data_IF_255467015601
#
_entry.id   IF_255467015601
#
_cell.length_a   1.000
_cell.length_b   1.000
_cell.length_c   1.000
_cell.angle_alpha   90.00
_cell.angle_beta   90.00
_cell.angle_gamma   90.00
#
_symmetry.space_group_name_H-M   'P 1'
#
loop_
_entity.id
_entity.type
_entity.pdbx_description
1 polymer ?
#
# COMPACT_ATOMS: atom_id res chain seq x y z
N UNK A 1 -13.60 20.45 -1.88
CA UNK A 1 -14.55 19.68 -1.58
C UNK A 1 -14.24 18.59 -1.25
N UNK A 2 -14.65 17.94 0.09
CA UNK A 2 -14.41 16.39 0.30
C UNK A 2 -15.56 15.58 0.57
N UNK A 3 -15.72 14.48 -0.75
CA UNK A 3 -17.16 13.78 -0.36
C UNK A 3 -16.74 12.82 0.59
N UNK A 4 -17.65 12.06 1.34
CA UNK A 4 -17.66 11.35 2.41
C UNK A 4 -18.51 9.97 1.60
N UNK A 5 -17.58 8.98 1.54
CA UNK A 5 -17.89 7.88 0.81
C UNK A 5 -18.35 6.98 2.45
N UNK A 6 -19.39 6.75 2.34
CA UNK A 6 -19.26 6.01 3.82
C UNK A 6 -19.93 4.32 3.06
N UNK A 7 -18.80 3.23 3.16
CA UNK A 7 -18.75 1.77 2.76
C UNK A 7 -20.04 1.03 3.96
N UNK A 8 -20.45 0.80 3.90
CA UNK A 8 -21.64 -0.46 4.50
C UNK A 8 -21.79 -1.74 4.23
N UNK A 9 -21.47 -2.64 5.36
CA UNK A 9 -21.50 -3.72 4.98
C UNK A 9 -20.71 -4.85 3.82
N UNK A 10 -19.42 -4.57 4.30
CA UNK A 10 -18.38 -5.61 4.13
C UNK A 10 -18.82 -7.23 4.23
N UNK A 11 -17.86 -7.99 4.23
CA UNK A 11 -17.95 -9.33 4.77
C UNK A 11 -17.41 -9.29 6.40
N UNK A 12 -17.34 -8.15 6.87
CA UNK A 12 -17.24 -8.21 8.62
C UNK A 12 -15.44 -8.15 9.05
N UNK A 13 -14.65 -8.34 7.86
CA UNK A 13 -13.11 -8.27 8.07
C UNK A 13 -12.89 -6.77 8.31
N UNK A 14 -11.69 -6.80 8.74
CA UNK A 14 -10.76 -5.40 9.20
C UNK A 14 -10.48 -4.77 7.83
N UNK A 15 -11.35 -3.85 7.23
CA UNK A 15 -10.61 -2.71 5.69
C UNK A 15 -9.26 -2.13 5.98
N UNK A 16 -8.89 -3.01 5.41
CA UNK A 16 -7.30 -2.92 4.63
C UNK A 16 -7.02 -1.79 3.33
N UNK A 17 -6.17 -2.13 2.75
CA UNK A 17 -6.06 -1.55 1.47
C UNK A 17 -7.42 -0.94 0.72
N UNK A 18 -7.05 0.14 -0.04
CA UNK A 18 -8.25 1.07 -0.81
C UNK A 18 -7.57 1.36 -1.91
N UNK A 19 -7.81 1.37 -2.96
CA UNK A 19 -7.62 1.61 -4.68
C UNK A 19 -8.74 2.23 -5.56
N UNK A 20 -8.79 3.06 -6.08
CA UNK A 20 -9.67 3.70 -6.92
C UNK A 20 -9.68 3.82 -8.69
N UNK A 21 -10.60 3.15 -9.52
CA UNK A 21 -9.62 2.71 -10.91
C UNK A 21 -11.67 3.26 -11.27
N UNK A 22 -11.45 4.14 -12.11
CA UNK A 22 -12.24 4.51 -12.92
C UNK A 22 -13.46 4.59 -12.21
N UNK A 23 -14.68 4.41 -12.18
CA UNK A 23 -15.94 4.48 -11.06
C UNK A 23 -16.02 3.38 -9.97
N UNK A 24 -14.80 2.54 -9.82
CA UNK A 24 -15.21 1.43 -8.86
C UNK A 24 -13.98 2.01 -7.16
N UNK A 25 -14.01 1.97 -6.72
CA UNK A 25 -13.36 1.61 -5.20
C UNK A 25 -13.55 -0.04 -5.08
N UNK A 26 -11.90 -0.31 -5.00
CA UNK A 26 -11.59 -1.69 -4.93
C UNK A 26 -11.34 -1.18 -2.98
N UNK A 27 -12.06 -2.34 -2.14
CA UNK A 27 -11.72 -2.05 -0.73
C UNK A 27 -11.34 -3.32 -0.31
N UNK A 28 -10.19 -3.47 0.46
CA UNK A 28 -9.60 -5.07 0.87
C UNK A 28 -9.89 -5.13 2.15
N UNK A 29 -10.23 -6.09 2.43
CA UNK A 29 -10.35 -7.23 4.04
C UNK A 29 -9.47 -7.86 4.00
N UNK A 30 -8.72 -7.62 5.59
CA UNK A 30 -7.66 -8.20 6.08
C UNK A 30 -8.13 -9.96 4.88
N UNK A 31 -6.96 -10.56 5.09
CA UNK A 31 -6.98 -12.02 4.53
C UNK A 31 -7.47 -11.78 2.74
N UNK A 32 -7.77 -10.70 2.09
CA UNK A 32 -7.85 -10.68 0.94
C UNK A 32 -9.08 -10.72 0.20
N UNK A 33 -10.57 -10.44 0.91
CA UNK A 33 -11.60 -10.18 0.47
C UNK A 33 -11.73 -8.82 -0.49
N UNK A 34 -11.91 -8.99 -1.03
CA UNK A 34 -12.12 -7.66 -2.07
C UNK A 34 -13.86 -6.91 -1.92
N UNK A 35 -14.40 -5.36 -1.60
CA UNK A 35 -15.37 -5.30 -1.84
C UNK A 35 -15.74 -4.45 -2.79
N UNK A 36 -16.62 -4.68 -4.32
CA UNK A 36 -16.18 -3.27 -4.95
C UNK A 36 -17.45 -2.50 -5.10
N UNK A 37 -17.14 -1.24 -4.63
CA UNK A 37 -18.48 -0.01 -4.99
C UNK A 37 -18.22 0.71 -6.00
N UNK A 38 -19.58 1.32 -6.37
CA UNK A 38 -19.81 1.99 -7.61
C UNK A 38 -19.46 3.18 -6.84
N UNK A 39 -18.35 3.96 -7.51
CA UNK A 39 -18.60 5.39 -6.70
C UNK A 39 -19.53 6.55 -6.75
N UNK A 40 -19.84 5.98 -7.85
CA UNK A 40 -21.24 7.31 -8.72
C UNK A 40 -22.23 6.50 -8.07
N UNK A 41 -22.71 5.45 -7.37
CA UNK A 41 -23.92 5.31 -6.58
C UNK A 41 -23.85 5.76 -5.80
N UNK A 42 -25.55 6.18 -5.42
CA UNK A 42 -25.87 6.54 -4.05
C UNK A 42 -26.25 5.82 -2.99
N UNK A 43 -26.05 4.33 -3.50
CA UNK A 43 -26.22 3.26 -2.22
C UNK A 43 -24.70 2.88 -2.26
N UNK A 44 -24.57 2.68 -0.71
CA UNK A 44 -22.96 2.97 0.07
C UNK A 44 -22.40 1.24 0.05
N UNK A 45 -23.60 0.27 -0.43
CA UNK A 45 -23.61 -1.24 -0.62
C UNK A 45 -22.19 -1.59 -1.59
N UNK A 46 -21.66 -2.56 -1.41
CA UNK A 46 -20.91 -3.84 -2.29
C UNK A 46 -21.53 -3.51 -3.63
N UNK A 47 -21.27 -3.72 -4.86
CA UNK A 47 -22.47 -4.14 -6.21
C UNK A 47 -21.42 -5.11 -6.88
N UNK A 48 -20.20 -6.02 -5.95
CA UNK A 48 -19.73 -7.31 -6.02
C UNK A 48 -19.12 -7.34 -5.00
N UNK A 49 -18.71 -8.36 -4.90
CA UNK A 49 -16.75 -8.88 -3.99
C UNK A 49 -16.24 -9.96 -4.94
N UNK A 50 -15.23 -10.51 -4.24
CA UNK A 50 -14.12 -11.35 -4.90
C UNK A 50 -13.19 -12.01 -3.83
N UNK A 51 -12.14 -13.00 -4.43
CA UNK A 51 -11.26 -12.96 -3.06
C UNK A 51 -10.18 -12.56 -4.07
N UNK A 52 -9.22 -12.05 -3.22
CA UNK A 52 -7.53 -11.84 -4.32
C UNK A 52 -7.15 -13.23 -4.78
N UNK A 53 -6.82 -13.58 -5.74
CA UNK A 53 -5.70 -15.00 -5.98
C UNK A 53 -4.38 -15.40 -4.47
N UNK A 54 -4.22 -13.87 -4.07
CA UNK A 54 -3.14 -14.07 -2.63
C UNK A 54 -3.79 -14.23 -1.94
N UNK A 55 -5.11 -14.70 -1.94
CA UNK A 55 -5.91 -14.36 -0.46
C UNK A 55 -5.46 -15.53 0.54
N UNK A 56 -4.77 -15.16 2.08
CA UNK A 56 -4.26 -16.08 2.95
C UNK A 56 -4.44 -15.53 4.29
N UNK A 57 -4.24 -15.94 5.13
CA UNK A 57 -4.60 -15.97 6.81
C UNK A 57 -3.33 -14.89 7.02
N UNK A 58 -2.08 -15.30 6.36
CA UNK A 58 -1.12 -14.17 6.98
C UNK A 58 -1.27 -12.68 5.63
N UNK A 59 -2.10 -12.53 4.76
CA UNK A 59 -2.25 -11.76 3.74
C UNK A 59 -2.92 -10.28 4.50
N UNK A 60 -2.10 -9.57 4.86
CA UNK A 60 -2.82 -8.26 5.86
C UNK A 60 -3.46 -7.57 4.82
N UNK A 61 -3.28 -7.59 3.53
CA UNK A 61 -3.42 -6.39 2.50
C UNK A 61 -3.53 -5.24 2.82
N UNK A 62 -2.63 -4.58 3.31
CA UNK A 62 -1.99 -3.41 4.01
C UNK A 62 -2.58 -2.10 3.31
N UNK A 63 -1.88 -2.44 1.84
CA UNK A 63 -1.88 -1.54 0.75
C UNK A 63 -2.28 -2.24 -0.44
N UNK A 64 -2.53 -1.17 -1.57
CA UNK A 64 -3.40 -1.75 -2.82
C UNK A 64 -3.39 -1.00 -3.70
N UNK A 65 -1.95 -1.28 -4.90
CA UNK A 65 -1.87 0.18 -6.07
C UNK A 65 -2.29 -0.42 -7.55
N UNK A 66 -3.16 0.39 -8.05
CA UNK A 66 -3.34 -0.12 -9.62
C UNK A 66 -1.72 0.20 -10.25
N UNK A 67 -1.04 -0.24 -11.15
CA UNK A 67 0.17 -0.42 -11.50
C UNK A 67 -0.42 0.58 -13.41
N UNK A 68 0.70 0.52 -14.33
CA UNK A 68 0.71 0.85 -15.54
C UNK A 68 0.34 -0.27 -16.40
N UNK A 69 0.90 -1.27 -16.36
CA UNK A 69 0.56 -2.40 -17.49
C UNK A 69 -0.80 -3.38 -16.92
N UNK A 70 -1.04 -4.00 -18.16
CA UNK A 70 -2.47 -4.46 -18.40
C UNK A 70 -2.04 -5.91 -18.93
N UNK A 71 -2.64 -7.12 -18.24
CA UNK A 71 -2.59 -8.65 -18.64
C UNK A 71 -3.44 -8.41 -19.47
N UNK A 72 -3.16 -8.82 -20.81
CA UNK A 72 -4.24 -9.46 -22.30
C UNK A 72 -5.19 -10.13 -21.31
N UNK A 73 -6.54 -9.26 -21.75
CA UNK A 73 -8.17 -10.25 -21.10
C UNK A 73 -7.87 -9.74 -20.15
N UNK A 74 -7.14 -8.79 -18.75
CA UNK A 74 -8.03 -8.41 -18.00
C UNK A 74 -8.44 -6.75 -17.78
N UNK A 75 -9.36 -6.20 -17.27
CA UNK A 75 -10.47 -5.58 -17.18
C UNK A 75 -10.06 -4.54 -16.88
N UNK A 76 -8.57 -4.69 -15.86
CA UNK A 76 -7.85 -3.23 -14.83
C UNK A 76 -6.52 -3.46 -15.07
N UNK A 77 -5.96 -2.27 -14.93
CA UNK A 77 -4.16 -2.77 -14.91
C UNK A 77 -3.96 -3.94 -13.63
N UNK A 78 -2.76 -4.03 -13.65
CA UNK A 78 -2.51 -4.85 -12.56
C UNK A 78 -2.37 -4.21 -11.12
N UNK A 79 -3.06 -5.00 -10.15
CA UNK A 79 -3.50 -4.96 -8.95
C UNK A 79 -2.02 -5.39 -8.21
N UNK A 80 -0.64 -3.84 -7.75
CA UNK A 80 -0.30 -5.05 -6.59
C UNK A 80 -0.59 -4.67 -5.09
N UNK A 81 -0.40 -5.24 -4.71
CA UNK A 81 -0.94 -6.28 -3.00
C UNK A 81 0.26 -5.89 -2.12
N UNK A 82 0.72 -5.17 -1.53
CA UNK A 82 1.04 -5.35 -0.13
C UNK A 82 0.52 -6.06 0.92
N UNK A 83 1.51 -7.12 1.30
CA UNK A 83 1.15 -7.83 2.30
C UNK A 83 0.55 -6.94 3.88
N UNK A 84 1.87 -6.85 4.52
CA UNK A 84 1.28 -5.65 5.61
C UNK A 84 1.57 -6.68 7.07
N UNK A 85 1.62 -7.79 6.65
CA UNK A 85 1.87 -9.05 8.27
C UNK A 85 3.51 -8.64 8.55
N UNK A 86 3.70 -8.22 9.75
CA UNK A 86 4.98 -8.22 10.21
C UNK A 86 5.62 -9.67 11.00
N UNK A 87 6.38 -10.31 9.81
CA UNK A 87 7.03 -11.48 11.00
C UNK A 87 6.93 -12.85 9.99
N UNK A 88 6.13 -12.53 9.10
CA UNK A 88 4.84 -13.49 8.40
C UNK A 88 5.93 -14.07 7.29
N UNK A 89 5.54 -15.20 6.11
CA UNK A 89 6.60 -15.12 5.27
C UNK A 89 6.19 -14.47 3.95
N UNK A 90 5.69 -13.65 4.42
CA UNK A 90 4.70 -12.80 3.07
C UNK A 90 5.25 -11.76 3.18
N UNK A 91 6.17 -11.25 4.10
CA UNK A 91 6.60 -9.65 5.08
C UNK A 91 7.29 -9.10 3.45
N UNK A 92 7.89 -9.31 2.65
CA UNK A 92 8.92 -9.07 1.65
C UNK A 92 8.33 -9.04 0.55
N UNK A 93 7.03 -9.98 0.56
CA UNK A 93 6.40 -9.76 -1.01
C UNK A 93 5.44 -9.10 -1.54
N UNK A 94 5.22 -8.69 -2.52
CA UNK A 94 4.56 -8.39 -3.38
C UNK A 94 3.31 -9.02 -4.19
N UNK A 95 2.60 -9.27 -4.34
CA UNK A 95 1.61 -10.09 -4.89
C UNK A 95 1.03 -8.82 -6.01
N UNK A 96 1.37 -9.16 -7.43
CA UNK A 96 0.87 -8.72 -8.67
C UNK A 96 -0.47 -9.50 -9.53
N UNK A 97 -1.23 -8.67 -9.09
CA UNK A 97 -2.47 -9.26 -9.51
C UNK A 97 -3.43 -8.87 -10.71
N UNK A 98 -3.96 -9.74 -11.88
CA UNK A 98 -4.54 -9.55 -12.79
C UNK A 98 -6.25 -9.54 -12.84
N UNK A 99 -7.04 -8.57 -12.73
CA UNK A 99 -8.43 -8.13 -12.05
C UNK A 99 -9.44 -8.28 -13.51
N UNK A 100 -10.25 -9.16 -13.82
CA UNK A 100 -11.25 -9.75 -14.78
C UNK A 100 -12.07 -9.06 -14.29
N UNK A 101 -13.15 -8.87 -15.51
CA UNK A 101 -14.88 -8.54 -14.74
C UNK A 101 -15.64 -8.98 -16.30
N UNK A 102 -16.40 -9.36 -15.87
CA UNK A 102 -17.46 -10.54 -16.41
C UNK A 102 -18.72 -9.94 -16.05
N UNK A 103 -19.60 -8.54 -16.73
CA UNK A 103 -20.77 -8.38 -15.95
C UNK A 103 -20.14 -7.80 -14.70
N UNK A 104 -21.41 -8.45 -13.55
CA UNK A 104 -21.01 -8.36 -12.18
C UNK A 104 -19.99 -9.38 -11.09
N UNK A 105 -19.29 -10.33 -12.39
CA UNK A 105 -18.52 -11.45 -11.16
C UNK A 105 -17.12 -10.43 -11.82
N UNK A 106 -16.25 -10.46 -10.35
CA UNK A 106 -14.53 -10.27 -10.66
C UNK A 106 -14.21 -11.33 -10.23
N UNK A 107 -13.33 -11.89 -10.81
CA UNK A 107 -12.06 -12.69 -10.70
C UNK A 107 -10.38 -12.10 -10.71
N UNK A 108 -9.47 -12.48 -10.20
CA UNK A 108 -8.04 -12.37 -9.77
C UNK A 108 -7.46 -14.17 -9.95
N UNK A 109 -6.50 -13.14 -10.60
CA UNK A 109 -5.22 -14.24 -11.09
C UNK A 109 -3.83 -13.77 -10.25
N UNK A 110 -3.00 -14.09 -10.11
CA UNK A 110 -1.21 -13.79 -9.67
C UNK A 110 -1.02 -14.13 -10.81
N UNK A 111 -0.19 -12.91 -11.43
CA UNK A 111 0.44 -12.79 -12.42
C UNK A 111 1.75 -12.66 -12.71
N UNK A 112 2.14 -12.16 -11.24
CA UNK A 112 3.75 -11.74 -10.98
C UNK A 112 3.98 -11.95 -9.36
N UNK A 113 4.83 -11.94 -8.80
CA UNK A 113 5.05 -12.02 -7.18
C UNK A 113 6.54 -11.66 -6.93
N UNK A 114 6.76 -10.32 -6.61
CA UNK A 114 7.86 -9.40 -6.51
C UNK A 114 8.49 -9.90 -5.36
N UNK A 115 9.57 -10.33 -5.02
CA UNK A 115 10.75 -10.27 -3.78
C UNK A 115 11.37 -9.37 -3.58
N UNK A 116 11.30 -8.73 -2.47
CA UNK A 116 12.37 -8.06 -2.11
C UNK A 116 13.37 -8.55 -1.11
N UNK A 117 14.50 -8.52 -1.77
CA UNK A 117 16.37 -8.15 -0.89
C UNK A 117 16.88 -7.31 -0.67
N UNK A 118 16.45 -7.28 0.77
CA UNK A 118 17.04 -6.16 1.86
C UNK A 118 18.91 -6.39 2.23
N UNK A 119 18.92 -7.59 2.32
CA UNK A 119 20.26 -8.55 2.76
C UNK A 119 21.73 -7.65 2.84
N UNK A 120 21.48 -7.17 1.83
CA UNK A 120 22.85 -6.59 1.15
C UNK A 120 23.33 -4.98 1.04
N UNK A 121 21.64 -4.43 1.33
CA UNK A 121 21.55 -2.78 1.22
C UNK A 121 23.02 -2.00 2.13
N UNK A 122 22.86 -2.43 3.33
CA UNK A 122 23.87 -1.84 3.71
C UNK A 122 25.06 -2.03 3.26
N UNK A 123 25.80 -2.62 2.81
CA UNK A 123 27.28 -3.31 2.24
C UNK A 123 27.05 -2.53 0.92
N UNK A 124 26.19 -2.08 0.39
CA UNK A 124 25.88 -0.98 -0.53
C UNK A 124 25.65 0.69 -0.38
N UNK A 125 25.68 0.40 0.84
CA UNK A 125 25.75 2.24 1.73
C UNK A 125 24.69 2.59 1.31
N UNK A 126 23.10 1.81 1.06
CA UNK A 126 21.74 2.02 1.65
C UNK A 126 21.22 2.00 3.09
N UNK A 127 20.24 2.71 3.66
CA UNK A 127 19.81 2.46 4.71
C UNK A 127 19.19 0.89 4.72
N UNK A 128 19.21 0.59 5.52
CA UNK A 128 18.06 -0.65 5.36
C UNK A 128 16.76 -0.29 6.35
N UNK A 129 15.26 -1.11 5.72
CA UNK A 129 14.32 -0.95 6.48
C UNK A 129 13.84 -2.10 6.98
N UNK A 130 13.04 -1.78 7.97
CA UNK A 130 11.95 -2.80 8.83
C UNK A 130 10.62 -2.41 8.78
N UNK A 131 9.94 -3.91 9.40
CA UNK A 131 8.76 -4.27 9.30
C UNK A 131 8.33 -4.52 7.67
N UNK A 132 7.21 -4.88 7.70
CA UNK A 132 6.16 -4.96 6.27
C UNK A 132 5.87 -3.38 5.44
N UNK A 133 7.25 -3.72 3.96
CA UNK A 133 7.05 -2.36 3.30
C UNK A 133 5.67 -2.23 2.40
N UNK A 134 5.26 -0.69 2.55
CA UNK A 134 4.07 -0.82 1.79
C UNK A 134 5.08 -0.08 -0.20
N UNK A 135 3.97 -1.01 -0.71
CA UNK A 135 4.79 -0.96 -2.30
C UNK A 135 3.83 0.22 -2.69
N UNK A 136 4.53 1.19 -3.01
CA UNK A 136 3.74 2.20 -4.00
C UNK A 136 3.83 2.42 -5.34
N UNK A 137 2.75 2.27 -6.32
CA UNK A 137 3.61 2.72 -7.74
C UNK A 137 3.18 3.80 -8.19
N UNK A 138 4.05 4.57 -8.85
CA UNK A 138 4.28 5.99 -9.46
C UNK A 138 3.62 5.81 -10.83
N UNK A 139 2.37 5.86 -10.71
CA UNK A 139 1.65 5.56 -12.50
C UNK A 139 2.20 6.35 -13.04
N UNK A 140 2.90 7.28 -13.13
CA UNK A 140 2.70 8.85 -13.74
C UNK A 140 3.95 8.74 -14.39
N UNK A 141 4.91 8.48 -13.64
CA UNK A 141 6.89 8.31 -13.56
C UNK A 141 7.25 7.03 -14.00
N UNK A 142 6.47 5.71 -13.56
CA UNK A 142 6.57 4.08 -14.11
C UNK A 142 7.58 3.96 -12.85
N UNK A 143 7.62 4.06 -11.92
CA UNK A 143 8.32 3.30 -10.75
C UNK A 143 7.78 2.63 -10.13
N UNK A 144 7.94 2.11 -8.98
CA UNK A 144 7.36 1.17 -7.94
C UNK A 144 8.35 1.95 -6.48
N UNK A 145 7.95 2.36 -5.11
CA UNK A 145 8.57 2.54 -4.52
C UNK A 145 8.49 2.43 -2.77
N UNK A 146 8.94 1.17 -2.33
CA UNK A 146 9.05 0.80 -1.07
C UNK A 146 9.45 1.54 -0.01
N UNK A 147 8.32 1.69 0.56
CA UNK A 147 8.50 2.73 2.08
C UNK A 147 7.96 2.19 3.10
N UNK A 148 9.51 1.77 4.21
CA UNK A 148 8.90 1.55 5.59
C UNK A 148 9.97 2.45 6.36
N UNK A 149 9.64 1.97 7.73
CA UNK A 149 10.65 2.49 8.74
C UNK A 149 11.95 1.94 8.86
N UNK A 150 13.01 3.26 9.06
CA UNK A 150 14.44 2.79 8.79
C UNK A 150 14.95 1.38 10.28
N UNK A 151 13.81 2.34 11.48
CA UNK A 151 14.31 1.07 12.04
C UNK A 151 13.30 0.18 13.02
N UNK A 152 13.57 -1.24 13.56
CA UNK A 152 12.40 -1.86 13.85
C UNK A 152 11.38 -1.51 14.66
N UNK A 153 10.15 -0.74 14.70
CA UNK A 153 9.36 -0.38 15.88
C UNK A 153 8.93 -1.85 16.33
N UNK A 154 8.82 -1.88 17.50
CA UNK A 154 8.40 -2.12 18.62
C UNK A 154 6.80 -2.35 18.83
N UNK A 155 6.02 -3.59 18.41
CA UNK A 155 4.85 -3.54 18.34
C UNK A 155 3.90 -2.50 19.76
N UNK A 156 4.66 -2.70 21.01
CA UNK A 156 4.27 -1.63 22.14
C UNK A 156 4.97 -0.24 21.63
N UNK A 157 3.86 0.70 21.21
CA UNK A 157 4.39 2.12 20.93
C UNK A 157 4.95 2.58 22.69
N UNK A 158 6.05 2.42 22.37
CA UNK A 158 6.58 3.01 23.38
C UNK A 158 6.72 4.66 23.38
N UNK A 159 7.35 5.58 24.11
CA UNK A 159 7.50 7.21 24.07
C UNK A 159 8.84 7.13 23.04
N UNK A 160 9.44 6.30 22.24
CA UNK A 160 10.33 6.17 21.30
C UNK A 160 10.04 6.03 20.23
N UNK A 161 8.86 5.97 20.23
CA UNK A 161 8.50 5.99 18.76
C UNK A 161 8.73 6.94 17.52
N UNK A 162 8.93 7.97 18.34
CA UNK A 162 9.35 9.76 17.87
C UNK A 162 10.78 9.66 17.17
N UNK A 163 11.91 8.90 17.23
CA UNK A 163 13.08 8.42 17.32
C UNK A 163 13.17 7.40 15.60
N UNK A 164 12.03 7.57 14.90
CA UNK A 164 12.49 6.61 13.30
C UNK A 164 12.12 7.63 12.30
N UNK A 165 12.85 7.37 11.38
CA UNK A 165 12.81 7.90 9.90
C UNK A 165 11.97 6.58 9.33
N UNK A 166 11.18 7.12 7.71
CA UNK A 166 10.59 6.50 6.47
C UNK A 166 11.68 6.45 5.94
N UNK A 167 11.52 5.69 5.01
CA UNK A 167 12.68 4.88 4.19
C UNK A 167 11.59 5.42 2.62
N UNK A 168 11.83 5.49 1.88
CA UNK A 168 11.12 5.46 0.40
C UNK A 168 12.48 4.99 -0.40
N UNK A 169 12.48 4.13 -1.06
CA UNK A 169 13.15 3.26 -1.99
C UNK A 169 12.64 3.06 -3.34
N UNK A 170 13.48 3.66 -4.05
CA UNK A 170 12.61 3.54 -5.70
C UNK A 170 13.69 2.74 -6.64
N UNK A 171 12.13 1.79 -7.42
CA UNK A 171 12.95 1.06 -8.06
C UNK A 171 12.12 0.96 -9.16
N UNK A 172 12.38 0.57 -10.35
CA UNK A 172 11.62 0.06 -11.93
C UNK A 172 10.96 -0.79 -11.50
N UNK A 173 9.60 -0.60 -12.11
CA UNK A 173 8.04 -1.76 -11.75
C UNK A 173 8.56 -2.72 -12.39
N UNK A 174 8.84 -3.87 -12.25
CA UNK A 174 8.93 -5.51 -13.05
C UNK A 174 8.21 -5.57 -14.49
N UNK A 175 8.36 -6.01 -15.20
CA UNK A 175 7.45 -6.21 -16.14
C UNK A 175 6.89 -7.67 -16.03
N UNK A 176 5.64 -7.83 -16.41
CA UNK A 176 5.28 -9.12 -16.34
C UNK A 176 6.13 -10.23 -17.68
N UNK A 177 7.04 -9.65 -18.62
CA UNK A 177 8.07 -10.41 -19.57
C UNK A 177 9.24 -10.94 -19.06
N UNK A 178 9.48 -10.42 -17.24
CA UNK A 178 10.66 -10.78 -16.87
C UNK A 178 10.42 -12.21 -16.37
N UNK A 179 8.70 -12.42 -15.78
CA UNK A 179 8.51 -14.05 -15.57
C UNK A 179 7.46 -13.79 -14.26
N UNK A 180 7.24 -15.05 -13.54
CA UNK A 180 5.94 -15.64 -12.48
C UNK A 180 6.64 -14.65 -11.36
N UNK A 181 8.13 -14.70 -10.87
CA UNK A 181 8.46 -13.89 -9.88
C UNK A 181 10.08 -13.27 -10.53
N UNK A 182 10.01 -12.26 -9.69
CA UNK A 182 11.07 -11.04 -9.77
C UNK A 182 11.40 -10.92 -8.65
N UNK A 183 12.69 -10.81 -8.38
CA UNK A 183 13.54 -10.33 -7.23
C UNK A 183 14.22 -8.91 -7.02
N UNK A 184 14.01 -8.10 -6.47
CA UNK A 184 14.25 -6.47 -6.29
C UNK A 184 15.50 -6.52 -4.89
N UNK A 185 16.78 -6.48 -5.23
CA UNK A 185 17.75 -6.57 -4.66
C UNK A 185 18.44 -5.13 -4.95
N UNK A 186 19.74 -4.44 -4.04
CA UNK A 186 20.31 -3.81 -3.49
C UNK A 186 21.15 -3.40 -5.21
N UNK A 187 21.56 -4.07 -6.50
CA UNK A 187 21.65 -3.47 -7.65
C UNK A 187 20.40 -2.66 -8.81
N UNK A 188 18.97 -3.17 -7.68
CA UNK A 188 17.60 -2.88 -8.63
C UNK A 188 17.78 -1.37 -8.38
N UNK A 189 18.30 -0.76 -6.90
CA UNK A 189 18.03 0.33 -6.08
C UNK A 189 17.85 1.81 -7.19
N UNK A 190 17.13 2.45 -7.41
CA UNK A 190 17.49 3.95 -8.64
C UNK A 190 17.76 4.96 -8.00
N UNK A 191 17.25 4.85 -6.38
CA UNK A 191 17.68 6.10 -5.53
C UNK A 191 16.53 5.75 -4.17
N UNK A 192 16.97 6.36 -2.88
CA UNK A 192 17.10 5.87 -1.81
C UNK A 192 16.47 7.36 -1.21
N UNK A 193 15.40 7.74 -0.54
CA UNK A 193 15.18 9.36 0.26
C UNK A 193 14.76 8.60 1.75
N UNK A 194 15.44 9.11 2.54
CA UNK A 194 15.38 8.94 4.20
C UNK A 194 14.70 10.18 4.77
N UNK A 195 13.61 10.39 4.80
CA UNK A 195 13.13 11.17 5.30
C UNK A 195 13.23 11.85 6.73
N UNK A 196 13.36 12.97 7.22
CA UNK A 196 12.90 13.43 8.85
C UNK A 196 12.40 13.06 9.63
N UNK A 197 12.84 12.97 10.85
CA UNK A 197 12.16 11.92 12.07
C UNK A 197 10.53 12.75 12.33
N UNK A 198 10.13 11.55 11.97
CA UNK A 198 8.48 11.71 11.94
C UNK A 198 7.76 10.40 12.22
N UNK A 199 6.62 10.03 13.41
CA UNK A 199 6.29 9.55 13.84
C UNK A 199 5.36 8.45 13.51
N UNK A 200 5.51 7.20 13.80
CA UNK A 200 4.02 6.25 13.78
C UNK A 200 3.57 5.23 13.27
N UNK A 201 2.68 4.33 13.48
CA UNK A 201 1.88 3.68 12.96
C UNK A 201 1.94 4.03 11.09
N UNK A 202 1.93 3.32 10.56
CA UNK A 202 1.89 3.47 9.47
C UNK A 202 0.43 2.60 8.91
N UNK A 203 -0.49 2.85 7.92
CA UNK A 203 -1.65 2.31 7.64
C UNK A 203 -1.53 1.80 6.15
N UNK A 204 -1.97 2.81 5.20
CA UNK A 204 -1.72 2.77 3.71
C UNK A 204 -1.89 4.04 3.10
N UNK A 205 -1.15 4.27 1.76
CA UNK A 205 -0.57 5.48 1.03
C UNK A 205 -0.94 4.74 -0.28
N UNK A 206 -0.98 6.27 -1.20
CA UNK A 206 -0.67 6.61 -1.95
C UNK A 206 0.31 7.50 -3.06
N UNK A 207 0.27 7.34 -4.38
CA UNK A 207 1.47 8.41 -4.76
C UNK A 207 0.87 8.63 -6.04
N UNK A 208 0.98 10.22 -6.01
CA UNK A 208 0.87 11.13 -6.89
C UNK A 208 1.86 11.82 -7.13
N UNK A 209 2.13 12.81 -8.69
CA UNK A 209 3.61 13.43 -9.01
C UNK A 209 4.29 13.47 -8.05
N UNK A 210 4.76 11.97 -7.90
CA UNK A 210 6.69 12.02 -6.59
C UNK A 210 6.32 12.29 -5.37
N UNK A 211 4.82 12.82 -4.94
CA UNK A 211 5.21 12.50 -3.48
C UNK A 211 3.88 11.47 -2.88
N UNK A 212 4.21 10.80 -1.82
CA UNK A 212 3.95 10.06 -0.88
C UNK A 212 2.88 10.79 0.38
N UNK A 213 1.28 10.02 -0.33
CA UNK A 213 0.10 10.12 0.82
C UNK A 213 0.24 9.36 1.60
N UNK A 214 0.39 9.39 2.82
CA UNK A 214 0.81 8.43 3.65
C UNK A 214 0.16 8.56 5.01
N UNK A 215 -1.05 7.52 5.35
CA UNK A 215 -2.25 7.83 6.59
C UNK A 215 -1.44 7.10 7.48
N UNK A 216 -1.50 7.56 8.98
CA UNK A 216 -1.26 7.72 10.08
C UNK A 216 -2.44 7.43 11.03
N UNK A 217 -2.11 6.51 12.20
CA UNK A 217 -2.86 6.71 13.67
C UNK A 217 -3.83 5.07 13.54
N UNK A 218 -4.51 5.24 14.32
CA UNK A 218 -4.94 3.95 14.42
C UNK A 218 -6.57 3.83 15.02
N UNK A 219 -7.20 4.87 14.04
CA UNK A 219 -8.71 5.19 14.23
C UNK A 219 -9.39 6.06 15.50
N UNK A 220 -8.53 5.59 16.36
CA UNK A 220 -9.37 6.26 17.82
C UNK A 220 -8.35 7.65 18.20
N UNK A 221 -9.16 8.19 18.72
CA UNK A 221 -8.94 9.80 19.36
C UNK A 221 -7.51 9.21 20.67
N UNK A 222 -6.43 9.60 20.11
CA UNK A 222 -5.11 9.39 21.19
C UNK A 222 -4.51 10.73 20.49
N UNK A 223 -4.13 11.30 21.91
CA UNK A 223 -3.49 12.34 21.39
C UNK A 223 -2.03 12.15 21.40
N UNK A 224 -1.54 10.63 21.94
CA UNK A 224 -0.33 10.85 20.76
C UNK A 224 -0.26 9.99 19.81
N UNK A 225 -1.14 9.60 19.20
CA UNK A 225 -1.01 8.94 17.97
C UNK A 225 -2.56 9.69 17.34
N UNK A 226 -2.68 10.73 16.67
CA UNK A 226 -3.92 11.38 16.00
C UNK A 226 -3.60 11.01 14.91
N UNK A 227 -4.94 10.44 13.93
CA UNK A 227 -4.98 10.42 12.98
C UNK A 227 -4.62 11.30 11.74
N UNK A 228 -4.13 11.54 10.59
CA UNK A 228 -3.08 12.23 10.21
C UNK A 228 -2.89 11.58 8.76
N UNK A 229 -2.74 12.33 7.64
CA UNK A 229 -2.33 12.03 6.23
C UNK A 229 -0.50 12.79 6.49
N UNK A 230 0.03 12.47 5.84
CA UNK A 230 1.46 12.99 6.11
C UNK A 230 2.00 13.27 4.26
N UNK A 231 2.42 14.14 3.60
CA UNK A 231 2.97 14.02 2.21
C UNK A 231 4.24 14.28 2.45
N UNK A 232 4.99 13.04 1.92
CA UNK A 232 6.18 12.97 1.68
C UNK A 232 6.55 13.37 0.13
N UNK A 233 7.51 14.37 0.09
CA UNK A 233 8.14 14.80 -1.83
C UNK A 233 9.27 14.18 -1.50
N UNK A 234 9.31 12.83 -2.64
CA UNK A 234 10.40 12.39 -2.48
C UNK A 234 11.30 12.97 -3.90
N UNK A 235 10.90 13.98 -4.46
CA UNK A 235 11.73 15.09 -5.00
C UNK A 235 12.77 15.98 -4.27
N UNK A 236 11.72 16.59 -3.48
CA UNK A 236 12.38 17.08 -2.26
C UNK A 236 13.20 16.93 -1.40
N UNK A 237 12.78 15.84 -1.08
CA UNK A 237 13.19 14.37 0.20
C UNK A 237 12.92 14.76 1.50
N UNK A 238 11.98 15.68 1.57
CA UNK A 238 11.26 16.06 3.11
C UNK A 238 9.53 15.65 3.00
N UNK A 239 9.41 15.60 4.17
CA UNK A 239 7.55 15.55 4.44
C UNK A 239 7.38 17.18 4.18
N UNK A 240 6.57 17.64 3.23
CA UNK A 240 5.53 18.87 2.92
C UNK A 240 4.58 18.86 2.94
N UNK A 241 4.10 18.57 3.91
CA UNK A 241 2.65 18.32 4.68
C UNK A 241 2.33 17.58 5.75
N UNK A 242 1.28 17.73 6.59
CA UNK A 242 0.66 17.36 7.38
C UNK A 242 -0.90 17.66 8.08
N UNK A 243 -1.84 17.02 7.74
CA UNK A 243 -3.08 16.86 7.72
C UNK A 243 -3.25 16.42 8.89
N UNK A 244 -4.22 16.77 9.89
CA UNK A 244 -4.79 16.46 11.15
C UNK A 244 -6.38 15.94 10.91
N UNK A 245 -6.63 14.55 10.60
CA UNK A 245 -8.41 14.74 9.94
C UNK A 245 -8.83 13.66 11.31
N UNK A 246 -8.25 13.80 12.43
CA UNK A 246 -8.53 13.23 14.07
C UNK A 246 -10.21 13.22 14.23
N UNK A 247 -10.70 15.10 14.12
CA UNK A 247 -11.72 15.43 13.85
C UNK A 247 -12.92 14.96 12.90
N UNK A 248 -12.28 14.26 12.08
CA UNK A 248 -13.24 14.04 10.44
C UNK A 248 -13.18 12.54 9.95
N UNK A 249 -12.78 11.90 11.36
CA UNK A 249 -13.06 10.60 11.15
C UNK A 249 -14.24 10.01 12.03
N UNK A 250 -15.23 9.48 10.84
CA UNK A 250 -16.35 8.61 11.33
C UNK A 250 -16.22 7.16 11.70
N UNK A 251 -16.32 6.69 12.81
CA UNK A 251 -16.05 5.27 13.38
C UNK A 251 -17.33 4.50 13.04
#
# INVERSE_FOLDING_TARGET
>A
ECSVFLAKEGRGGAQQGLEIWDDYIFSCEDGGHVNIYDFKSADPKPVAGFELASSHPDNHVNNVCFGVETKRGASFPLLYITNGKVGSELEWLCFVESITRRGKRFSSEIAQTIELDGSKWVEKGYVPIFGAPSWLVDRERGFIWIFSARKRTVAKVTKHAWENQYVATKFRIPSLSEGAKVRLDENDILDQVVFPYEVWFTQAGCMHDGKIYFCFGVGKQDDNRPSCIRVYDTDRRTITARYNVQEQVIY
#
